data_IF_729749671775
#
_entry.id   IF_729749671775
#
_cell.length_a   1.000
_cell.length_b   1.000
_cell.length_c   1.000
_cell.angle_alpha   90.00
_cell.angle_beta   90.00
_cell.angle_gamma   90.00
#
_symmetry.space_group_name_H-M   'P 1'
#
loop_
_entity.id
_entity.type
_entity.pdbx_description
1 polymer ?
#
# COMPACT_ATOMS: atom_id res chain seq x y z
N UNK A 1 10.45 10.52 1.68
CA UNK A 1 8.88 11.14 1.45
C UNK A 1 8.41 10.01 1.33
N UNK A 2 7.03 9.86 2.66
CA UNK A 2 6.56 8.92 2.43
C UNK A 2 5.13 9.35 0.80
N UNK A 3 5.67 8.19 -0.15
CA UNK A 3 4.64 8.62 -1.52
C UNK A 3 3.34 8.68 -1.10
N UNK A 4 2.56 8.83 -1.95
CA UNK A 4 0.52 9.26 -1.61
C UNK A 4 0.20 7.65 -1.37
N UNK A 5 0.72 6.76 -2.08
CA UNK A 5 0.26 5.58 -2.09
C UNK A 5 0.02 5.03 -0.46
N UNK A 6 1.08 5.34 -0.17
CA UNK A 6 1.63 4.72 1.40
C UNK A 6 0.89 5.56 2.01
N UNK A 7 0.25 6.76 2.40
CA UNK A 7 -0.45 7.79 3.14
C UNK A 7 -1.97 6.58 2.99
N UNK A 8 -2.33 6.53 1.67
CA UNK A 8 -3.83 6.31 1.62
C UNK A 8 -3.69 4.78 2.31
N UNK A 9 -3.07 4.02 2.09
CA UNK A 9 -2.84 2.63 2.96
C UNK A 9 -2.49 2.78 4.16
N UNK A 10 -1.65 3.13 5.15
CA UNK A 10 -2.00 3.82 6.38
C UNK A 10 -2.94 4.47 6.98
N UNK A 11 -4.01 5.34 6.11
CA UNK A 11 -5.07 6.34 6.97
C UNK A 11 -6.11 4.76 6.42
N UNK A 12 -6.36 3.93 5.70
CA UNK A 12 -7.19 2.52 5.68
C UNK A 12 -6.86 2.36 7.16
N UNK A 13 -5.67 1.44 7.35
CA UNK A 13 -5.26 0.74 8.43
C UNK A 13 -5.93 1.28 9.51
N UNK A 14 -5.41 2.55 9.73
CA UNK A 14 -6.32 3.09 10.80
C UNK A 14 -7.62 3.42 11.11
N UNK A 15 -7.88 3.45 9.61
CA UNK A 15 -9.55 3.27 9.96
C UNK A 15 -10.48 1.71 10.08
N UNK A 16 -9.91 0.72 9.54
CA UNK A 16 -9.97 -0.30 10.26
C UNK A 16 -9.43 -0.82 11.56
N UNK A 17 -8.60 -0.54 12.15
CA UNK A 17 -8.17 -0.28 13.66
C UNK A 17 -8.58 0.25 14.67
N UNK A 18 -9.48 1.14 14.26
CA UNK A 18 -10.32 1.80 15.27
C UNK A 18 -12.06 1.31 14.80
N UNK A 19 -12.39 1.07 13.52
CA UNK A 19 -13.70 0.32 13.09
C UNK A 19 -13.83 -1.28 14.20
N UNK A 20 -12.72 -2.17 14.07
CA UNK A 20 -12.89 -3.30 14.54
C UNK A 20 -12.23 -3.77 16.15
N UNK A 21 -12.00 -2.47 16.55
CA UNK A 21 -11.09 -2.75 18.01
C UNK A 21 -10.06 -3.05 17.67
N UNK A 22 -8.83 -4.08 16.59
CA UNK A 22 -8.08 -4.47 16.15
C UNK A 22 -6.78 -3.91 16.27
N UNK A 23 -5.31 -4.21 17.14
CA UNK A 23 -4.45 -3.87 17.73
C UNK A 23 -3.51 -4.16 16.40
N UNK A 24 -3.47 -2.85 15.20
CA UNK A 24 -2.77 -3.13 13.84
C UNK A 24 -1.32 -2.51 14.83
N UNK A 25 -0.80 -3.03 14.61
CA UNK A 25 1.02 -2.51 14.72
C UNK A 25 1.68 -1.73 13.52
N UNK A 26 1.69 -0.55 13.85
CA UNK A 26 1.30 0.35 12.79
C UNK A 26 3.33 0.38 12.28
N UNK A 27 3.70 0.42 13.16
CA UNK A 27 5.51 0.40 13.00
C UNK A 27 5.74 -0.78 12.18
N UNK A 28 5.61 -1.48 12.58
CA UNK A 28 6.12 -3.01 12.00
C UNK A 28 5.09 -2.58 10.46
N UNK A 29 3.96 -2.58 10.24
CA UNK A 29 3.32 -1.89 8.42
C UNK A 29 4.15 -0.77 7.95
N UNK A 30 4.76 0.27 9.06
CA UNK A 30 5.62 0.64 7.79
C UNK A 30 7.13 0.38 7.70
N UNK A 31 7.41 -0.14 8.09
CA UNK A 31 8.90 -1.01 7.99
C UNK A 31 8.30 -1.86 6.68
N UNK A 32 7.48 -2.28 6.68
CA UNK A 32 7.29 -3.81 5.60
C UNK A 32 7.29 -3.00 4.44
N UNK A 33 6.49 -1.73 4.19
CA UNK A 33 6.31 -0.91 3.37
C UNK A 33 7.38 -0.51 2.67
N UNK A 34 8.48 -0.30 3.67
CA UNK A 34 9.71 0.26 3.53
C UNK A 34 10.60 -0.72 2.38
N UNK A 35 10.75 -2.06 3.64
CA UNK A 35 11.22 -2.76 3.11
C UNK A 35 10.94 -3.51 1.68
N UNK A 36 9.33 -3.38 1.21
CA UNK A 36 8.57 -3.63 0.11
C UNK A 36 9.33 -2.88 -0.94
N UNK A 37 9.36 -1.53 -0.41
CA UNK A 37 9.78 -0.19 -2.03
C UNK A 37 11.10 -0.81 -1.99
N UNK A 38 12.50 -0.85 -1.15
CA UNK A 38 13.69 -0.89 -0.91
C UNK A 38 13.89 -1.92 -1.97
N UNK A 39 13.04 -3.03 -2.06
CA UNK A 39 13.65 -4.25 -2.65
C UNK A 39 12.77 -4.90 -3.85
N UNK A 40 11.29 -4.17 -4.17
CA UNK A 40 10.73 -3.91 -5.33
C UNK A 40 10.23 -3.01 -5.86
N UNK A 41 10.97 -1.79 -5.85
CA UNK A 41 10.59 -0.52 -6.13
C UNK A 41 11.01 -0.69 -7.36
N UNK A 42 11.93 -1.11 -8.14
CA UNK A 42 12.17 -1.02 -9.41
C UNK A 42 11.74 -2.06 -10.26
N UNK A 43 11.05 -3.13 -9.64
CA UNK A 43 10.15 -4.31 -10.09
C UNK A 43 8.60 -3.45 -10.86
N UNK A 44 9.06 -3.18 -12.40
CA UNK A 44 7.72 -2.70 -12.82
C UNK A 44 6.97 -4.04 -12.60
N UNK A 45 5.80 -3.73 -12.61
CA UNK A 45 4.60 -4.60 -13.21
C UNK A 45 4.84 -4.52 -14.81
N UNK A 46 5.16 -5.90 -15.11
CA UNK A 46 4.63 -6.38 -16.36
C UNK A 46 3.30 -6.14 -16.50
N UNK A 47 2.44 -4.83 -16.50
CA UNK A 47 0.90 -4.30 -16.98
C UNK A 47 1.13 -5.00 -18.81
N UNK A 48 0.37 -5.87 -19.13
CA UNK A 48 0.33 -6.44 -20.06
C UNK A 48 -0.45 -5.14 -20.36
N UNK A 49 0.02 -3.85 -21.34
CA UNK A 49 -0.68 -2.49 -21.78
C UNK A 49 -1.74 -2.57 -22.66
N UNK A 50 -2.20 -3.70 -22.90
CA UNK A 50 -3.55 -3.97 -23.87
C UNK A 50 -4.42 -4.74 -23.05
N UNK A 51 -4.61 -4.32 -22.13
CA UNK A 51 -6.12 -4.34 -21.04
C UNK A 51 -6.61 -3.27 -20.91
N UNK A 52 -6.64 -2.47 -21.99
CA UNK A 52 -7.85 -1.06 -22.12
C UNK A 52 -8.35 -0.76 -20.63
N UNK A 53 -7.94 0.37 -20.27
CA UNK A 53 -8.91 1.43 -20.12
C UNK A 53 -10.33 1.26 -20.34
N UNK A 54 -11.33 0.95 -19.71
CA UNK A 54 -12.68 1.44 -19.40
C UNK A 54 -13.27 0.17 -18.53
N UNK A 55 -13.63 0.49 -17.18
CA UNK A 55 -14.77 0.62 -16.30
C UNK A 55 -15.65 1.47 -16.97
N UNK A 56 -17.18 0.82 -17.65
CA UNK A 56 -18.40 1.25 -17.98
C UNK A 56 -19.13 0.96 -16.42
#
# INVERSE_FOLDING_TARGET
MIDFYSDSLINKLFRTNVRFNTKIDLDRVEKAIFYAKKYHGQQKREILENYTTHIH
#
